data_IF_810304675118
#
_entry.id   IF_810304675118
#
_cell.length_a   1.000
_cell.length_b   1.000
_cell.length_c   1.000
_cell.angle_alpha   90.00
_cell.angle_beta   90.00
_cell.angle_gamma   90.00
#
_symmetry.space_group_name_H-M   'P 1'
#
loop_
_entity.id
_entity.type
_entity.pdbx_description
1 polymer ?
#
# COMPACT_ATOMS: atom_id res chain seq x y z
N UNK A 1 -50.42 47.45 -11.71
CA UNK A 1 -50.42 47.03 -12.81
C UNK A 1 -48.98 48.00 -13.65
N UNK A 2 -47.86 47.52 -14.42
CA UNK A 2 -47.29 46.75 -14.21
C UNK A 2 -45.45 46.66 -14.47
N UNK A 3 -45.22 45.92 -13.26
CA UNK A 3 -43.67 45.38 -13.84
C UNK A 3 -42.95 46.18 -14.44
N UNK A 4 -41.64 45.96 -14.04
CA UNK A 4 -39.97 45.68 -14.20
C UNK A 4 -39.25 44.72 -14.67
N UNK A 5 -38.71 45.10 -16.16
CA UNK A 5 -37.92 44.23 -16.32
C UNK A 5 -36.40 45.12 -16.32
N UNK A 6 -35.74 44.52 -15.02
CA UNK A 6 -34.56 43.39 -15.68
C UNK A 6 -33.61 43.45 -16.23
N UNK A 7 -32.87 44.74 -16.48
CA UNK A 7 -31.45 44.72 -17.33
C UNK A 7 -30.56 44.10 -16.00
N UNK A 8 -30.53 42.90 -16.10
CA UNK A 8 -29.33 42.12 -15.19
C UNK A 8 -28.32 41.78 -16.82
N UNK A 9 -27.33 41.61 -17.16
CA UNK A 9 -26.31 41.25 -17.86
C UNK A 9 -25.20 42.59 -18.14
N UNK A 10 -25.09 43.30 -17.35
CA UNK A 10 -23.06 43.77 -17.19
C UNK A 10 -22.25 42.84 -16.31
N UNK A 11 -21.37 42.16 -17.06
CA UNK A 11 -19.94 41.91 -16.65
C UNK A 11 -20.30 40.82 -15.55
N UNK A 12 -20.27 39.97 -16.16
CA UNK A 12 -19.45 38.58 -16.46
C UNK A 12 -18.27 39.17 -16.82
N UNK A 13 -17.50 38.90 -15.99
CA UNK A 13 -16.39 39.02 -15.64
C UNK A 13 -16.45 37.41 -15.40
N UNK A 14 -16.05 36.60 -16.04
CA UNK A 14 -15.14 36.44 -17.22
C UNK A 14 -13.56 36.53 -16.40
N UNK A 15 -13.44 36.58 -15.08
CA UNK A 15 -12.50 36.32 -14.43
C UNK A 15 -12.94 34.71 -14.46
N UNK A 16 -12.91 34.04 -15.81
CA UNK A 16 -11.27 33.34 -15.64
C UNK A 16 -10.94 32.80 -14.64
N UNK A 17 -11.66 32.12 -13.66
CA UNK A 17 -10.72 31.01 -12.64
C UNK A 17 -10.07 30.02 -13.76
N UNK A 18 -8.69 30.53 -14.28
CA UNK A 18 -7.48 30.10 -14.02
C UNK A 18 -7.38 29.51 -13.19
N UNK A 19 -8.00 28.60 -12.42
CA UNK A 19 -8.07 27.11 -11.61
C UNK A 19 -6.36 26.80 -12.66
N UNK A 20 -6.04 26.82 -12.88
CA UNK A 20 -4.44 26.07 -13.12
C UNK A 20 -4.81 24.94 -11.98
N UNK A 21 -5.77 23.83 -12.99
CA UNK A 21 -5.26 22.75 -12.25
C UNK A 21 -3.65 22.20 -12.25
N UNK A 22 -3.27 22.24 -11.31
CA UNK A 22 -1.74 21.46 -11.09
C UNK A 22 -1.92 20.16 -11.56
N UNK A 23 -1.02 20.61 -12.67
CA UNK A 23 -1.39 18.63 -13.53
C UNK A 23 -0.91 17.89 -12.47
N UNK A 24 -1.85 17.37 -11.55
CA UNK A 24 -1.03 16.23 -10.62
C UNK A 24 -0.51 15.22 -11.26
N UNK A 25 1.03 14.84 -10.63
CA UNK A 25 1.18 13.36 -11.48
C UNK A 25 0.66 12.07 -11.32
N UNK A 26 0.66 12.01 -12.32
CA UNK A 26 -0.01 10.24 -12.85
C UNK A 26 0.89 9.32 -12.15
N UNK A 27 0.48 8.60 -10.86
CA UNK A 27 1.46 7.41 -10.66
C UNK A 27 0.41 6.21 -10.22
N UNK A 28 1.22 5.21 -11.15
CA UNK A 28 0.50 3.63 -11.02
C UNK A 28 1.53 2.78 -10.48
N UNK A 29 0.64 2.30 -9.50
CA UNK A 29 1.29 1.60 -8.40
C UNK A 29 0.91 -0.35 -9.11
N UNK A 30 2.06 -1.23 -9.16
CA UNK A 30 1.94 -2.56 -8.94
C UNK A 30 2.44 -3.36 -8.08
N UNK A 31 2.29 -4.16 -7.39
CA UNK A 31 2.54 -4.35 -6.62
C UNK A 31 2.47 -6.16 -7.17
N UNK A 32 3.67 -6.91 -6.68
CA UNK A 32 3.97 -8.55 -7.19
C UNK A 32 4.44 -8.54 -6.01
N UNK A 33 3.71 -10.17 -5.81
CA UNK A 33 4.26 -11.30 -4.51
C UNK A 33 5.43 -12.40 -4.83
N UNK A 34 6.06 -12.11 -3.60
CA UNK A 34 7.41 -13.60 -4.03
C UNK A 34 7.55 -14.07 -4.81
N UNK A 35 6.06 -15.13 -4.43
CA UNK A 35 5.96 -15.88 -5.46
C UNK A 35 5.56 -15.88 -7.23
N UNK A 36 4.83 -14.17 -7.22
CA UNK A 36 4.71 -14.38 -8.81
C UNK A 36 6.01 -14.03 -9.61
N UNK A 37 6.80 -12.83 -8.61
CA UNK A 37 8.36 -12.99 -9.14
C UNK A 37 8.69 -14.10 -9.26
N UNK A 38 9.04 -14.74 -8.69
CA UNK A 38 9.80 -16.51 -9.25
C UNK A 38 9.58 -16.71 -10.70
N UNK A 39 8.27 -16.10 -11.00
CA UNK A 39 7.73 -16.79 -12.54
C UNK A 39 8.08 -15.58 -13.75
N UNK A 40 8.76 -14.19 -12.81
CA UNK A 40 8.64 -13.22 -13.88
C UNK A 40 10.39 -12.46 -14.16
N UNK A 41 10.63 -13.09 -15.42
CA UNK A 41 12.03 -12.71 -15.55
C UNK A 41 12.88 -11.54 -15.70
N UNK A 42 12.30 -10.39 -15.61
CA UNK A 42 12.59 -8.99 -15.64
C UNK A 42 12.51 -8.50 -13.88
N UNK A 43 11.72 -9.32 -12.79
CA UNK A 43 12.26 -9.26 -11.41
C UNK A 43 13.58 -10.27 -11.05
N UNK A 44 13.63 -10.49 -12.25
CA UNK A 44 14.13 -12.16 -11.18
C UNK A 44 16.05 -11.69 -10.62
N UNK A 45 16.67 -10.65 -11.01
CA UNK A 45 17.66 -10.02 -9.95
C UNK A 45 17.08 -9.99 -8.93
N UNK A 46 16.39 -9.10 -8.41
CA UNK A 46 15.16 -8.24 -7.49
C UNK A 46 15.21 -9.67 -6.80
N UNK A 47 14.78 -10.77 -7.03
CA UNK A 47 14.34 -12.38 -6.82
C UNK A 47 15.58 -12.59 -6.08
N UNK A 48 15.92 -13.02 -6.31
CA UNK A 48 17.52 -13.23 -6.32
C UNK A 48 18.38 -12.33 -4.74
N UNK A 49 18.30 -11.63 -4.80
CA UNK A 49 18.72 -10.23 -3.51
C UNK A 49 17.86 -10.43 -2.29
N UNK A 50 16.22 -10.26 -2.63
CA UNK A 50 14.97 -10.42 -2.17
C UNK A 50 14.40 -11.16 -2.51
N UNK A 51 14.50 -12.66 -1.91
CA UNK A 51 13.55 -13.71 -2.32
C UNK A 51 12.41 -13.63 -1.71
N UNK A 52 11.98 -13.20 0.15
CA UNK A 52 10.87 -13.36 0.30
C UNK A 52 9.99 -12.08 0.41
N UNK A 53 10.22 -11.18 -0.23
CA UNK A 53 9.72 -9.66 0.23
C UNK A 53 9.46 -9.49 -1.53
N UNK A 54 7.77 -8.86 -1.28
CA UNK A 54 7.23 -8.37 -2.24
C UNK A 54 7.83 -6.84 -2.82
N UNK A 55 7.59 -6.47 -3.99
CA UNK A 55 8.26 -5.93 -4.97
C UNK A 55 6.65 -4.77 -5.72
N UNK A 56 7.00 -3.51 -5.19
CA UNK A 56 5.80 -2.07 -5.76
C UNK A 56 6.37 -1.89 -6.94
N UNK A 57 6.44 -1.73 -8.11
CA UNK A 57 6.63 -0.97 -9.22
C UNK A 57 5.84 -0.10 -9.48
N UNK A 58 6.58 1.13 -9.28
CA UNK A 58 5.87 2.68 -9.31
C UNK A 58 6.31 3.65 -10.40
N UNK A 59 5.38 3.48 -11.50
CA UNK A 59 5.29 3.99 -12.71
C UNK A 59 4.89 5.58 -12.79
N UNK A 60 5.37 6.47 -13.08
CA UNK A 60 5.65 8.20 -13.26
C UNK A 60 4.45 8.12 -15.06
N UNK A 61 3.53 8.61 -15.23
CA UNK A 61 2.81 8.72 -16.70
C UNK A 61 2.74 9.78 -17.04
N UNK A 62 2.90 10.91 -15.95
CA UNK A 62 3.15 12.38 -16.25
C UNK A 62 4.12 12.79 -15.23
N UNK A 63 5.48 12.73 -15.75
CA UNK A 63 6.53 12.98 -14.89
C UNK A 63 7.37 14.80 -15.20
N UNK A 64 7.30 15.64 -14.09
CA UNK A 64 7.92 16.82 -14.64
C UNK A 64 9.21 17.10 -14.67
N UNK A 65 9.81 17.57 -15.78
CA UNK A 65 11.12 18.18 -15.76
C UNK A 65 11.66 18.65 -14.90
N UNK A 66 12.28 17.79 -13.58
CA UNK A 66 13.55 18.06 -13.16
C UNK A 66 14.68 16.88 -13.27
N UNK A 67 15.76 17.40 -12.37
CA UNK A 67 17.02 16.64 -12.75
C UNK A 67 17.17 15.60 -11.58
N UNK A 68 17.09 16.44 -10.54
CA UNK A 68 16.75 15.93 -9.23
C UNK A 68 15.49 15.82 -8.53
N UNK A 69 14.89 14.84 -7.53
CA UNK A 69 13.42 14.44 -7.13
C UNK A 69 14.40 14.03 -5.60
N UNK A 70 13.32 14.69 -4.58
CA UNK A 70 13.52 13.68 -3.39
C UNK A 70 12.06 13.22 -3.04
N UNK A 71 12.27 11.62 -2.56
CA UNK A 71 11.41 10.92 -2.48
C UNK A 71 11.46 10.90 -0.43
N UNK A 72 10.13 10.78 -0.67
CA UNK A 72 9.96 11.11 1.60
C UNK A 72 8.94 9.46 1.54
N UNK A 73 9.30 9.11 2.61
CA UNK A 73 8.59 8.18 2.99
C UNK A 73 7.95 8.56 4.60
N UNK A 74 7.30 8.48 4.86
CA UNK A 74 6.02 8.17 6.29
C UNK A 74 5.71 6.94 6.18
N UNK A 75 6.14 6.11 7.43
CA UNK A 75 4.91 5.07 8.19
C UNK A 75 4.61 5.57 9.29
N UNK A 76 3.15 6.00 9.33
CA UNK A 76 2.27 6.41 10.30
C UNK A 76 2.33 5.30 11.31
N UNK A 77 2.41 3.99 11.59
CA UNK A 77 3.09 3.39 12.77
C UNK A 77 4.08 3.54 13.52
N UNK A 78 5.32 3.74 12.76
CA UNK A 78 6.00 4.46 13.70
C UNK A 78 6.29 6.29 13.41
N UNK A 79 6.02 6.29 15.09
CA UNK A 79 5.74 7.62 15.40
C UNK A 79 6.84 8.88 14.67
N UNK A 80 8.37 8.57 14.19
CA UNK A 80 9.39 9.43 14.64
C UNK A 80 10.50 9.47 13.46
N UNK A 81 9.86 8.52 12.32
CA UNK A 81 10.68 7.90 11.31
C UNK A 81 10.24 8.95 9.78
N UNK A 82 10.13 10.04 9.64
CA UNK A 82 10.46 10.70 8.06
C UNK A 82 11.54 10.00 7.36
N UNK A 83 11.56 9.47 6.21
CA UNK A 83 12.73 8.71 5.73
C UNK A 83 12.67 9.52 4.45
N UNK A 84 13.73 10.32 3.74
CA UNK A 84 14.49 11.05 2.67
C UNK A 84 15.50 10.54 2.00
N UNK A 85 14.53 10.27 0.42
CA UNK A 85 16.01 9.91 -0.52
C UNK A 85 16.21 10.32 -1.68
N UNK A 86 17.07 11.25 -2.21
CA UNK A 86 17.29 11.49 -3.21
C UNK A 86 17.37 10.90 -4.73
N UNK A 87 16.64 10.98 -5.02
CA UNK A 87 16.85 10.21 -6.61
C UNK A 87 16.78 11.31 -7.56
N UNK A 88 17.79 10.82 -8.41
CA UNK A 88 18.24 11.31 -9.63
C UNK A 88 17.47 11.09 -11.12
N UNK A 89 16.68 11.82 -11.89
CA UNK A 89 16.21 11.54 -13.39
C UNK A 89 16.76 9.94 -14.25
N UNK A 90 18.39 10.10 -13.96
CA UNK A 90 19.35 8.95 -14.19
C UNK A 90 19.06 7.67 -14.28
N UNK A 91 18.94 7.50 -12.66
CA UNK A 91 18.40 6.80 -11.75
C UNK A 91 16.82 5.93 -12.47
N UNK A 92 16.05 6.88 -12.36
CA UNK A 92 14.40 6.50 -12.85
C UNK A 92 14.59 6.16 -14.11
N UNK A 93 15.55 6.60 -15.39
CA UNK A 93 15.65 6.24 -16.66
C UNK A 93 16.15 4.96 -16.72
N UNK A 94 17.56 4.56 -15.69
CA UNK A 94 17.86 3.66 -16.18
C UNK A 94 17.60 2.38 -15.43
N UNK A 95 16.32 2.30 -14.65
CA UNK A 95 15.44 1.47 -13.96
C UNK A 95 14.23 1.05 -15.10
N UNK A 96 13.69 2.56 -15.47
CA UNK A 96 12.81 2.32 -17.12
C UNK A 96 13.46 0.69 -17.81
N UNK A 97 14.35 1.48 -18.36
CA UNK A 97 15.55 0.84 -19.66
C UNK A 97 15.79 -0.85 -18.79
N UNK A 98 16.25 -0.85 -17.56
CA UNK A 98 16.28 -2.59 -17.27
C UNK A 98 15.08 -3.25 -16.96
N UNK A 99 13.75 -2.49 -16.61
CA UNK A 99 12.48 -3.10 -16.52
C UNK A 99 11.60 -3.61 -17.97
N UNK A 100 12.54 -3.02 -18.80
CA UNK A 100 11.71 -2.82 -19.96
C UNK A 100 10.45 -2.02 -20.14
N UNK A 101 9.99 -0.85 -18.97
CA UNK A 101 9.20 -0.30 -18.63
C UNK A 101 8.66 0.84 -19.76
N UNK A 102 7.38 1.05 -19.85
CA UNK A 102 6.89 2.63 -21.08
C UNK A 102 7.13 3.56 -20.08
N UNK A 103 7.47 4.03 -18.97
CA UNK A 103 7.66 5.19 -18.16
C UNK A 103 8.45 5.50 -17.13
N UNK A 104 9.19 6.39 -16.85
CA UNK A 104 10.16 6.35 -15.50
C UNK A 104 9.57 5.95 -14.13
N UNK A 105 10.37 4.99 -13.81
CA UNK A 105 9.92 4.43 -12.75
C UNK A 105 11.13 3.98 -11.54
N UNK A 106 10.67 3.38 -10.48
CA UNK A 106 11.39 2.67 -9.41
C UNK A 106 10.74 2.20 -8.95
N UNK A 107 11.44 0.59 -8.22
CA UNK A 107 10.76 -0.43 -7.62
C UNK A 107 11.38 -0.44 -5.97
N UNK A 108 9.95 -0.44 -5.35
CA UNK A 108 10.05 -0.40 -3.84
C UNK A 108 10.08 -1.99 -3.19
N UNK A 109 10.75 -2.39 -2.58
CA UNK A 109 10.90 -4.10 -2.02
C UNK A 109 10.41 -3.31 -0.45
N UNK A 110 9.66 -4.24 -0.24
CA UNK A 110 8.37 -4.83 1.25
C UNK A 110 9.76 -5.08 2.35
N UNK A 111 10.94 -5.30 2.08
CA UNK A 111 11.76 -5.51 3.37
C UNK A 111 11.95 -4.29 4.02
N UNK A 112 12.11 -4.28 4.91
CA UNK A 112 11.93 -2.98 6.41
C UNK A 112 10.23 -3.04 6.63
N UNK A 113 9.54 -3.29 5.87
CA UNK A 113 7.95 -3.14 6.30
C UNK A 113 7.19 -4.10 7.05
N UNK A 114 6.09 -3.54 7.61
CA UNK A 114 5.37 -4.80 8.11
C UNK A 114 4.31 -5.48 7.06
N UNK A 115 4.06 -6.66 7.32
CA UNK A 115 2.90 -6.92 6.46
C UNK A 115 1.46 -6.35 7.41
N UNK A 116 0.80 -6.11 5.50
CA UNK A 116 -0.20 -5.28 5.98
C UNK A 116 0.10 -3.69 6.47
N UNK A 117 1.33 -2.53 6.45
CA UNK A 117 1.63 -1.71 7.25
C UNK A 117 1.51 -0.69 5.94
N UNK A 118 0.68 -0.05 6.39
CA UNK A 118 0.33 1.41 5.09
C UNK A 118 1.12 2.33 5.11
N UNK A 119 1.74 2.71 4.27
CA UNK A 119 3.01 4.55 4.33
C UNK A 119 2.20 5.18 3.22
N UNK A 120 2.75 6.52 3.49
CA UNK A 120 2.45 7.69 2.98
C UNK A 120 3.91 7.60 2.41
N UNK A 121 3.59 8.22 0.82
CA UNK A 121 4.78 7.88 -0.13
C UNK A 121 4.90 9.32 -0.55
N UNK A 122 5.99 10.29 -0.68
CA UNK A 122 6.18 12.03 -1.69
C UNK A 122 7.29 11.64 -2.22
N UNK A 123 6.77 12.44 -3.71
CA UNK A 123 7.79 12.68 -4.46
C UNK A 123 8.07 14.04 -4.53
N UNK A 124 9.27 14.78 -4.66
CA UNK A 124 8.86 16.20 -4.44
C UNK A 124 10.02 16.62 -5.63
N UNK A 125 10.23 17.47 -6.51
CA UNK A 125 11.25 18.59 -7.53
C UNK A 125 12.31 18.85 -6.83
N UNK A 126 12.82 18.88 -6.32
CA UNK A 126 14.38 19.17 -6.13
C UNK A 126 14.63 20.92 -6.56
N UNK A 127 14.12 21.02 -7.55
CA UNK A 127 13.92 22.40 -7.82
C UNK A 127 13.21 23.79 -7.88
N UNK A 128 13.11 24.93 -7.86
CA UNK A 128 12.85 26.12 -7.63
C UNK A 128 11.35 25.95 -7.79
N UNK A 129 11.19 25.42 -8.27
CA UNK A 129 9.95 25.53 -8.63
C UNK A 129 9.32 23.99 -8.52
N UNK A 130 8.85 23.85 -7.22
CA UNK A 130 8.82 22.12 -6.59
C UNK A 130 7.50 21.95 -6.53
N UNK A 131 6.95 21.04 -7.60
CA UNK A 131 5.76 20.11 -7.33
C UNK A 131 6.23 18.91 -6.55
N UNK A 132 4.78 18.39 -6.13
CA UNK A 132 5.00 17.35 -4.84
C UNK A 132 3.67 16.39 -5.79
N UNK A 133 3.91 15.39 -5.49
CA UNK A 133 2.74 13.88 -5.55
C UNK A 133 2.66 13.38 -3.97
N UNK A 134 1.45 13.43 -3.66
CA UNK A 134 1.73 11.95 -2.65
C UNK A 134 0.80 10.99 -2.67
N UNK A 135 1.20 10.12 -2.18
CA UNK A 135 0.18 8.89 -2.53
C UNK A 135 0.53 7.72 -1.11
N UNK A 136 -0.76 6.96 -0.95
CA UNK A 136 -0.34 5.85 0.27
C UNK A 136 -0.91 4.24 -0.37
N UNK A 137 -0.15 3.61 -0.16
CA UNK A 137 -0.50 1.84 -0.46
C UNK A 137 0.47 1.09 0.70
N UNK A 138 0.25 -0.38 0.67
CA UNK A 138 1.21 -1.35 1.61
C UNK A 138 1.81 -1.72 0.31
N UNK A 139 3.06 -2.17 1.35
CA UNK A 139 4.36 -2.43 0.69
C UNK A 139 4.45 -4.00 0.36
N UNK A 140 3.92 -4.62 1.85
CA UNK A 140 3.48 -5.77 1.58
C UNK A 140 2.31 -6.34 2.21
N UNK A 141 1.32 -6.04 0.65
CA UNK A 141 -0.39 -6.07 0.88
C UNK A 141 0.02 -7.51 1.54
N UNK A 142 -1.49 -7.72 2.47
CA UNK A 142 -2.30 -9.17 3.36
C UNK A 142 -3.44 -8.87 2.41
N UNK A 143 -3.42 -10.23 1.81
CA UNK A 143 -4.63 -10.59 0.84
C UNK A 143 -5.05 -11.72 0.71
N UNK A 144 -5.77 -12.59 0.98
CA UNK A 144 -6.09 -13.90 0.57
C UNK A 144 -7.85 -13.91 -0.01
N UNK A 145 -7.64 -15.00 -1.03
CA UNK A 145 -9.32 -15.30 -1.16
C UNK A 145 -10.01 -16.63 -0.76
N UNK A 146 -11.03 -16.62 -1.18
CA UNK A 146 -11.40 -18.23 -0.66
C UNK A 146 -11.34 -19.14 -1.78
N UNK A 147 -11.44 -20.92 -1.68
CA UNK A 147 -11.14 -21.44 -2.72
C UNK A 147 -12.01 -21.37 -3.94
N UNK A 148 -13.76 -20.54 -3.86
CA UNK A 148 -14.29 -20.33 -4.98
C UNK A 148 -14.06 -19.13 -5.55
N UNK A 149 -12.89 -17.61 -5.10
CA UNK A 149 -13.01 -16.83 -5.18
C UNK A 149 -13.92 -15.96 -4.80
N UNK A 150 -14.66 -15.97 -4.30
CA UNK A 150 -16.46 -15.19 -4.16
C UNK A 150 -16.18 -14.50 -3.09
N UNK A 151 -15.36 -14.59 -2.00
CA UNK A 151 -14.76 -14.10 -0.88
C UNK A 151 -13.34 -13.87 -0.54
N UNK A 152 -12.97 -12.33 -0.01
CA UNK A 152 -11.67 -12.31 -0.15
C UNK A 152 -11.37 -11.66 1.24
N UNK A 153 -11.12 -11.49 2.11
CA UNK A 153 -9.94 -10.83 3.24
C UNK A 153 -8.95 -10.02 2.83
N UNK A 154 -8.97 -8.86 3.11
CA UNK A 154 -7.82 -7.83 3.15
C UNK A 154 -7.51 -7.99 4.80
N UNK A 155 -6.14 -7.39 5.16
CA UNK A 155 -5.69 -6.89 6.34
C UNK A 155 -4.72 -5.49 6.25
N UNK A 156 -5.10 -5.17 7.54
CA UNK A 156 -3.90 -3.20 7.48
C UNK A 156 -3.67 -3.39 8.68
N UNK A 157 -1.96 -3.13 8.97
CA UNK A 157 -1.53 -2.99 10.25
C UNK A 157 -1.93 -1.97 10.84
N UNK A 158 -2.57 -1.50 11.66
CA UNK A 158 -2.76 -0.07 12.78
C UNK A 158 -1.77 0.81 13.60
N UNK A 159 -1.92 1.57 13.82
CA UNK A 159 -1.11 2.31 14.74
C UNK A 159 -0.71 1.73 15.85
N UNK A 160 -2.17 1.23 16.28
CA UNK A 160 -1.74 0.77 17.91
C UNK A 160 -1.13 -1.30 17.79
N UNK A 161 -0.67 -1.64 16.35
CA UNK A 161 -0.03 -2.91 16.25
C UNK A 161 -1.47 -3.87 16.33
N UNK A 162 -2.38 -3.60 15.74
CA UNK A 162 -3.68 -4.39 15.32
C UNK A 162 -3.76 -4.51 14.36
N UNK A 163 -4.58 -5.46 13.95
CA UNK A 163 -4.68 -6.36 12.41
C UNK A 163 -6.49 -5.23 12.39
N UNK A 164 -7.12 -4.43 11.60
CA UNK A 164 -7.81 -3.98 10.58
C UNK A 164 -8.34 -4.90 9.35
N UNK A 165 -9.41 -5.63 9.64
CA UNK A 165 -9.61 -6.85 8.68
C UNK A 165 -10.73 -6.06 7.77
N UNK A 166 -11.02 -6.70 6.69
CA UNK A 166 -11.77 -6.03 5.85
C UNK A 166 -12.58 -7.49 4.56
N UNK A 167 -13.45 -7.72 4.84
CA UNK A 167 -14.02 -8.92 4.19
C UNK A 167 -14.80 -8.23 2.94
N UNK A 168 -14.68 -8.60 1.64
CA UNK A 168 -15.47 -8.47 0.56
C UNK A 168 -15.92 -10.22 -0.02
N UNK A 169 -17.15 -9.55 -0.78
CA UNK A 169 -17.83 -10.76 -1.12
C UNK A 169 -18.83 -11.31 -0.69
N UNK A 170 -19.26 -10.96 0.97
CA UNK A 170 -20.24 -10.91 1.68
C UNK A 170 -21.71 -9.69 1.06
N UNK A 171 -22.75 -10.26 1.39
CA UNK A 171 -24.01 -9.95 1.48
C UNK A 171 -24.34 -9.42 2.69
N UNK A 172 -24.95 -7.96 3.09
CA UNK A 172 -25.60 -7.27 4.15
C UNK A 172 -26.70 -8.26 4.55
N UNK A 173 -26.59 -8.38 5.91
CA UNK A 173 -27.59 -9.58 6.55
C UNK A 173 -26.83 -11.02 6.37
N UNK A 174 -25.94 -11.76 5.82
CA UNK A 174 -24.94 -12.74 5.55
C UNK A 174 -24.78 -12.77 6.72
N UNK A 175 -24.92 -14.07 7.40
CA UNK A 175 -24.21 -15.00 8.57
C UNK A 175 -22.92 -16.15 8.45
N UNK A 176 -21.52 -15.31 9.26
CA UNK A 176 -20.46 -16.26 8.71
C UNK A 176 -20.14 -15.92 10.37
N UNK A 177 -19.17 -17.81 10.20
CA UNK A 177 -18.28 -17.35 11.05
C UNK A 177 -17.02 -17.10 11.56
N UNK A 178 -16.51 -16.59 12.40
CA UNK A 178 -15.05 -15.97 12.51
C UNK A 178 -14.40 -16.61 13.81
N UNK A 179 -13.05 -17.18 13.49
CA UNK A 179 -12.38 -17.86 14.11
C UNK A 179 -11.13 -16.92 14.57
N UNK A 180 -10.41 -16.77 15.60
CA UNK A 180 -9.06 -16.00 15.63
C UNK A 180 -8.68 -17.13 16.76
N UNK A 181 -7.40 -17.60 16.62
CA UNK A 181 -6.36 -18.27 17.57
C UNK A 181 -4.77 -17.55 17.38
N UNK A 182 -4.17 -17.40 18.79
CA UNK A 182 -2.91 -17.02 18.97
C UNK A 182 -2.80 -17.79 19.83
N UNK A 183 -1.96 -19.12 19.66
CA UNK A 183 -1.09 -19.52 20.51
C UNK A 183 -1.75 -20.37 21.95
N UNK A 184 -3.30 -20.59 21.25
CA UNK A 184 -3.93 -21.15 22.15
C UNK A 184 -5.19 -20.75 22.22
N UNK A 185 -5.05 -19.19 22.30
CA UNK A 185 -6.36 -18.97 22.62
C UNK A 185 -7.50 -18.53 21.33
N UNK A 186 -8.38 -19.35 21.68
CA UNK A 186 -9.74 -19.50 20.60
C UNK A 186 -10.40 -18.54 20.99
N UNK A 187 -10.95 -17.22 20.05
CA UNK A 187 -12.03 -16.37 20.12
C UNK A 187 -12.83 -16.99 18.88
N UNK A 188 -14.31 -16.83 18.88
CA UNK A 188 -14.86 -18.08 18.04
C UNK A 188 -16.45 -17.02 17.87
N UNK A 189 -16.62 -16.33 16.97
CA UNK A 189 -17.76 -15.30 17.10
C UNK A 189 -18.83 -15.99 15.93
N UNK A 190 -20.30 -15.92 15.83
CA UNK A 190 -20.88 -15.83 14.70
C UNK A 190 -21.22 -14.26 14.52
N UNK A 191 -21.22 -13.41 13.45
CA UNK A 191 -21.23 -12.42 12.89
C UNK A 191 -21.81 -11.94 11.99
N UNK A 192 -23.00 -11.45 11.70
CA UNK A 192 -23.93 -10.85 10.82
C UNK A 192 -23.25 -9.65 10.15
N UNK A 193 -22.80 -9.84 8.67
CA UNK A 193 -22.21 -8.93 7.84
C UNK A 193 -22.79 -7.28 7.78
N UNK A 194 -22.19 -6.25 7.88
CA UNK A 194 -22.48 -5.07 7.67
C UNK A 194 -21.89 -4.24 6.68
N UNK A 195 -22.39 -3.77 5.64
CA UNK A 195 -21.11 -3.19 4.62
C UNK A 195 -20.06 -1.80 5.15
N UNK A 196 -20.18 -1.84 6.72
CA UNK A 196 -19.69 -1.23 7.28
C UNK A 196 -18.15 -1.54 7.96
N UNK A 197 -18.75 -3.50 8.39
CA UNK A 197 -18.12 -3.75 8.91
C UNK A 197 -16.88 -4.21 8.95
N UNK A 198 -15.68 -3.59 9.70
CA UNK A 198 -14.34 -3.77 10.10
C UNK A 198 -14.01 -4.38 11.40
N UNK A 199 -13.45 -5.40 11.03
CA UNK A 199 -12.97 -6.14 12.24
C UNK A 199 -11.43 -5.95 12.70
N UNK A 200 -11.40 -5.48 13.80
CA UNK A 200 -10.26 -5.22 14.32
C UNK A 200 -9.58 -6.59 15.16
N UNK A 201 -8.55 -6.98 15.02
CA UNK A 201 -7.44 -8.35 15.72
C UNK A 201 -6.38 -7.78 16.38
N UNK A 202 -6.68 -7.48 17.90
CA UNK A 202 -5.35 -7.31 18.58
C UNK A 202 -4.63 -8.85 18.41
N UNK A 203 -3.96 -9.26 18.29
CA UNK A 203 -3.14 -10.85 18.29
C UNK A 203 -2.73 -10.93 19.39
N UNK A 204 -2.37 -10.37 20.09
CA UNK A 204 -1.45 -10.05 21.65
C UNK A 204 -1.89 -11.02 22.24
N UNK A 205 -1.34 -11.93 22.93
CA UNK A 205 -1.67 -13.40 23.98
C UNK A 205 -1.09 -12.20 25.70
N UNK A 206 -1.61 -12.84 26.68
CA UNK A 206 -0.94 -12.70 27.83
C UNK A 206 0.57 -13.29 28.08
N UNK A 207 1.58 -12.56 28.53
CA UNK A 207 2.78 -13.27 28.87
C UNK A 207 3.24 -13.68 27.71
N UNK A 208 3.16 -13.31 26.58
CA UNK A 208 3.95 -13.92 25.32
C UNK A 208 4.08 -12.44 24.65
N UNK A 209 5.10 -12.61 23.85
CA UNK A 209 5.26 -10.92 23.17
C UNK A 209 6.06 -11.51 21.86
N UNK A 210 5.65 -12.41 21.23
CA UNK A 210 5.64 -13.03 19.82
C UNK A 210 4.61 -14.03 19.77
N UNK A 211 4.32 -14.19 17.89
CA UNK A 211 3.52 -15.07 18.03
C UNK A 211 2.62 -15.07 16.47
N UNK A 212 2.26 -16.07 16.01
CA UNK A 212 0.88 -15.58 15.08
C UNK A 212 -0.54 -15.85 15.42
N UNK A 213 -1.35 -14.75 14.87
CA UNK A 213 -2.52 -15.23 14.89
C UNK A 213 -3.33 -15.52 13.25
N UNK A 214 -3.92 -16.70 13.61
CA UNK A 214 -4.74 -17.39 12.49
C UNK A 214 -6.30 -16.65 12.47
N UNK A 215 -6.84 -16.13 11.66
CA UNK A 215 -8.21 -15.78 11.38
C UNK A 215 -8.74 -17.00 10.38
N UNK A 216 -9.80 -17.14 10.86
CA UNK A 216 -10.78 -17.91 9.74
C UNK A 216 -12.16 -17.31 9.73
N UNK A 217 -12.64 -17.20 8.18
CA UNK A 217 -13.99 -17.38 8.52
C UNK A 217 -14.62 -18.43 7.23
N UNK A 218 -15.73 -18.62 7.85
CA UNK A 218 -16.60 -19.81 7.67
C UNK A 218 -18.02 -19.24 7.10
N UNK A 219 -18.38 -19.65 5.73
CA UNK A 219 -19.43 -19.03 5.65
C UNK A 219 -20.56 -20.61 5.83
N UNK A 220 -21.61 -19.96 5.76
CA UNK A 220 -23.08 -21.29 5.91
C UNK A 220 -22.64 -21.78 4.64
N UNK A 221 -21.84 -21.73 3.62
CA UNK A 221 -22.08 -22.80 2.57
C UNK A 221 -20.53 -23.10 2.35
N UNK A 222 -20.23 -23.24 3.55
CA UNK A 222 -18.60 -24.19 3.89
C UNK A 222 -17.70 -22.99 3.22
N UNK A 223 -17.66 -22.03 2.31
CA UNK A 223 -16.54 -21.70 1.73
C UNK A 223 -15.45 -20.52 3.09
N UNK A 224 -14.64 -21.04 3.06
CA UNK A 224 -13.44 -20.64 4.28
C UNK A 224 -12.71 -20.06 3.29
N UNK A 225 -11.88 -19.28 4.20
CA UNK A 225 -10.40 -18.04 4.10
C UNK A 225 -10.11 -18.62 5.19
N UNK A 226 -8.75 -18.35 5.25
CA UNK A 226 -7.65 -18.33 6.66
C UNK A 226 -6.52 -17.61 6.04
N UNK A 227 -5.66 -16.88 7.13
CA UNK A 227 -5.03 -15.61 7.01
C UNK A 227 -4.13 -15.93 8.28
N UNK A 228 -2.74 -16.01 8.24
CA UNK A 228 -2.16 -16.28 9.00
C UNK A 228 -1.38 -14.65 9.27
N UNK A 229 -1.71 -13.82 10.56
CA UNK A 229 -0.62 -12.87 10.33
C UNK A 229 0.36 -12.55 11.91
N UNK A 230 1.47 -12.28 11.49
CA UNK A 230 2.21 -12.39 12.72
C UNK A 230 1.88 -11.09 13.67
N UNK A 231 2.81 -11.07 14.54
CA UNK A 231 3.06 -10.13 15.92
C UNK A 231 4.08 -10.41 16.48
N UNK A 232 4.56 -9.55 17.32
CA UNK A 232 5.44 -8.64 18.03
C UNK A 232 6.81 -9.32 17.55
N UNK A 233 7.63 -10.47 18.03
CA UNK A 233 9.10 -10.66 17.78
C UNK A 233 8.84 -11.19 16.19
N UNK A 234 8.14 -11.72 15.93
CA UNK A 234 7.89 -12.07 14.63
C UNK A 234 7.83 -11.03 13.56
N UNK A 235 7.85 -9.98 13.80
CA UNK A 235 7.88 -8.70 13.23
C UNK A 235 9.39 -8.26 12.89
N UNK A 236 10.46 -8.63 13.96
CA UNK A 236 11.77 -8.44 13.28
C UNK A 236 11.94 -9.18 12.34
N UNK A 237 11.67 -9.96 11.93
CA UNK A 237 11.94 -11.15 10.52
C UNK A 237 11.74 -10.18 9.25
N UNK A 238 10.60 -9.25 9.50
CA UNK A 238 10.48 -8.26 8.59
C UNK A 238 11.09 -6.60 8.47
N UNK A 239 11.93 -6.79 9.78
CA UNK A 239 12.76 -5.67 9.62
C UNK A 239 14.43 -5.76 9.48
N UNK A 240 14.79 -7.43 8.89
CA UNK A 240 16.09 -7.87 9.23
C UNK A 240 16.44 -7.01 7.51
N UNK A 241 16.88 -5.77 7.98
CA UNK A 241 17.67 -5.21 6.76
C UNK A 241 18.35 -4.28 7.00
N UNK A 242 17.30 -2.86 7.49
CA UNK A 242 17.76 -1.76 8.11
C UNK A 242 16.55 -1.26 8.87
N UNK A 243 16.85 -0.35 9.79
CA UNK A 243 15.85 0.24 10.46
C UNK A 243 15.04 1.47 9.78
N UNK A 244 15.71 1.39 8.70
CA UNK A 244 14.67 2.18 7.45
C UNK A 244 14.17 1.48 6.27
N UNK A 245 13.42 1.52 4.99
CA UNK A 245 13.06 0.98 4.20
C UNK A 245 13.92 0.99 3.35
N UNK A 246 14.01 -0.11 2.29
CA UNK A 246 15.33 0.09 1.46
C UNK A 246 14.78 0.52 0.37
N UNK A 247 14.91 1.47 0.05
CA UNK A 247 14.28 2.01 -1.55
C UNK A 247 15.84 1.73 -1.91
N UNK A 248 16.02 0.55 -3.17
CA UNK A 248 16.32 -0.06 -4.12
C UNK A 248 16.25 0.73 -5.55
N UNK A 249 17.38 1.31 -5.26
CA UNK A 249 17.95 2.38 -6.32
C UNK A 249 18.89 1.26 -7.51
N UNK A 250 18.56 0.98 -8.41
CA UNK A 250 19.48 0.26 -9.38
C UNK A 250 20.16 1.33 -9.61
N UNK A 251 21.48 1.42 -9.29
CA UNK A 251 22.74 2.53 -9.64
C UNK A 251 23.00 0.72 -10.32
N UNK A 252 23.04 1.59 -11.92
CA UNK A 252 23.96 0.20 -12.87
C UNK A 252 25.01 -0.32 -12.12
N UNK A 253 25.34 -1.31 -11.62
CA UNK A 253 26.26 -2.12 -11.28
C UNK A 253 27.17 -2.27 -12.37
N UNK A 254 28.50 -1.30 -12.38
CA UNK A 254 29.49 -1.10 -12.94
C UNK A 254 30.37 -2.52 -13.18
N UNK A 255 30.05 -3.70 -13.83
CA UNK A 255 30.82 -4.12 -14.19
C UNK A 255 32.61 -4.00 -13.99
#
# INVERSE_FOLDING_TARGET
MKVLPLFLSLSLLLHSLCFSEEEKWKIQLETYSSSEIEQTQRFQYLHEVYPEFHKTLIRFQSFPKAETYVLKCQRPILSNAEIQHEITKAVLLSTQDLLEESAPCFVLVSNGYFPGEVIDLWIETDNGDSKSSKFRFVPQPVHVKSTSGEISLTAELTKDFTYALKIDGLTTGEEFNFVSNSLGEIIEKKVIYTKECEMHVSPGVKGTNTGFVTISVTRKNNDQLNITLPWGMEFQNHLIGESLPVVHFFESIRK
#
